data_IF_369976842984
#
_entry.id   IF_369976842984
#
_cell.length_a   1.000
_cell.length_b   1.000
_cell.length_c   1.000
_cell.angle_alpha   90.00
_cell.angle_beta   90.00
_cell.angle_gamma   90.00
#
_symmetry.space_group_name_H-M   'P 1'
#
loop_
_entity.id
_entity.type
_entity.pdbx_description
1 polymer ?
#
# COMPACT_ATOMS: atom_id res chain seq x y z
N UNK A 1 -14.64 0.55 -1.75
CA UNK A 1 -13.08 0.45 -3.25
C UNK A 1 -13.08 -0.74 -4.36
N UNK A 2 -13.33 -0.26 -5.38
CA UNK A 2 -13.13 -1.25 -6.40
C UNK A 2 -11.08 -1.40 -6.58
N UNK A 3 -10.60 -2.54 -6.99
CA UNK A 3 -9.20 -2.60 -7.22
C UNK A 3 -8.84 -3.16 -7.92
N UNK A 4 -8.39 -2.46 -9.57
CA UNK A 4 -8.01 -3.28 -10.64
C UNK A 4 -6.51 -3.75 -10.39
N UNK A 5 -6.35 -4.64 -11.22
CA UNK A 5 -4.88 -5.39 -11.03
C UNK A 5 -4.28 -5.20 -12.64
N UNK A 6 -3.42 -4.79 -13.28
CA UNK A 6 -2.79 -5.90 -14.10
C UNK A 6 -1.02 -6.30 -14.05
N UNK A 7 -0.59 -6.62 -14.87
CA UNK A 7 0.81 -7.08 -15.17
C UNK A 7 1.85 -7.34 -16.78
N UNK A 8 2.48 -7.32 -16.48
CA UNK A 8 3.31 -7.37 -18.00
C UNK A 8 4.86 -7.81 -17.14
N UNK A 9 5.54 -8.10 -18.01
CA UNK A 9 7.13 -8.77 -17.96
C UNK A 9 7.66 -8.31 -16.45
N UNK A 10 7.58 -7.53 -16.33
CA UNK A 10 8.51 -6.46 -15.41
C UNK A 10 7.42 -6.14 -14.14
N UNK A 11 6.45 -6.06 -14.20
CA UNK A 11 5.91 -5.02 -12.82
C UNK A 11 4.32 -5.78 -12.64
N UNK A 12 3.75 -5.56 -11.50
CA UNK A 12 2.64 -5.81 -11.03
C UNK A 12 1.84 -4.41 -10.85
N UNK A 13 0.65 -3.68 -11.42
CA UNK A 13 0.09 -2.70 -11.31
C UNK A 13 -1.27 -3.04 -10.58
N UNK A 14 -1.24 -2.35 -9.25
CA UNK A 14 -2.37 -1.48 -8.41
C UNK A 14 -2.94 -0.46 -8.85
N UNK A 15 -3.96 0.00 -8.95
CA UNK A 15 -4.95 1.19 -9.20
C UNK A 15 -6.78 0.81 -7.98
N UNK A 16 -6.60 1.82 -7.12
CA UNK A 16 -7.41 1.92 -6.18
C UNK A 16 -8.46 2.57 -6.53
N UNK A 17 -9.70 2.91 -6.82
CA UNK A 17 -10.82 3.95 -6.79
C UNK A 17 -11.39 3.83 -5.41
N UNK A 18 -11.38 4.01 -4.92
CA UNK A 18 -11.60 4.67 -3.24
C UNK A 18 -12.76 5.83 -3.18
N UNK A 19 -13.97 4.98 -3.52
CA UNK A 19 -15.29 6.01 -3.61
C UNK A 19 -16.02 5.79 -2.09
N UNK A 20 -15.65 7.60 -1.44
CA UNK A 20 -16.49 8.06 -0.91
C UNK A 20 -17.57 9.02 -0.68
N UNK A 21 -18.70 8.91 0.10
CA UNK A 21 -19.42 9.70 -0.35
C UNK A 21 -19.31 11.29 0.06
N UNK A 22 -18.52 11.21 0.82
CA UNK A 22 -18.05 12.82 1.70
C UNK A 22 -16.70 13.25 1.01
N UNK A 23 -16.38 12.90 0.12
CA UNK A 23 -14.56 13.19 -0.91
C UNK A 23 -14.10 14.34 0.31
N UNK A 24 -14.67 15.65 0.49
CA UNK A 24 -14.12 16.81 1.20
C UNK A 24 -13.67 16.37 2.31
N UNK A 25 -13.80 15.28 3.30
CA UNK A 25 -13.22 14.58 4.55
C UNK A 25 -12.25 13.95 4.28
N UNK A 26 -11.88 14.04 3.21
CA UNK A 26 -10.24 12.22 2.71
C UNK A 26 -9.22 13.51 3.47
N UNK A 27 -8.61 13.23 4.54
CA UNK A 27 -7.38 13.52 4.83
C UNK A 27 -6.00 12.96 4.90
N UNK A 28 -4.98 13.50 3.64
CA UNK A 28 -4.07 13.33 3.80
C UNK A 28 -2.81 14.49 4.01
N UNK A 29 -1.98 14.01 4.81
CA UNK A 29 -0.49 15.00 4.82
C UNK A 29 0.67 14.64 4.25
N UNK A 30 1.26 15.88 4.22
CA UNK A 30 2.24 15.75 2.91
C UNK A 30 3.26 15.44 3.83
N UNK A 31 3.75 13.92 4.18
CA UNK A 31 4.66 13.31 5.47
C UNK A 31 5.84 12.91 4.48
N UNK A 32 6.81 12.68 5.45
CA UNK A 32 7.71 11.59 4.83
C UNK A 32 7.12 9.91 4.71
N UNK A 33 7.80 9.19 3.86
CA UNK A 33 7.92 7.67 3.47
C UNK A 33 7.85 7.38 4.98
N UNK A 34 6.47 6.48 4.99
CA UNK A 34 6.58 5.38 6.14
C UNK A 34 5.77 6.04 7.27
N UNK A 35 5.40 7.72 7.44
CA UNK A 35 4.99 8.37 8.04
C UNK A 35 3.36 9.57 7.95
N UNK A 36 2.61 8.30 7.01
CA UNK A 36 1.41 9.08 6.59
C UNK A 36 0.31 7.93 6.61
N UNK A 37 0.61 7.35 7.79
CA UNK A 37 -0.42 6.19 7.87
C UNK A 37 -1.85 6.59 8.90
N UNK A 38 -1.82 8.14 9.71
CA UNK A 38 -3.14 8.39 10.24
C UNK A 38 -4.09 9.15 9.71
N UNK A 39 -3.90 9.10 8.08
CA UNK A 39 -5.01 9.59 6.99
C UNK A 39 -5.84 8.76 6.68
N UNK A 40 -6.36 8.68 5.39
CA UNK A 40 -6.86 8.00 4.57
C UNK A 40 -5.58 7.02 3.63
N UNK A 41 -5.72 6.01 3.30
CA UNK A 41 -4.41 5.11 2.48
C UNK A 41 -5.36 4.24 1.97
N UNK A 42 -4.38 3.47 1.05
CA UNK A 42 -5.07 2.18 -0.06
C UNK A 42 -3.40 1.60 0.25
N UNK A 43 -3.16 0.29 0.26
CA UNK A 43 -2.57 -1.10 0.32
C UNK A 43 -2.80 -1.85 -0.17
N UNK A 44 -1.69 -2.97 -0.64
CA UNK A 44 -1.85 -4.25 -1.21
C UNK A 44 -0.71 -4.89 -0.52
N UNK A 45 -0.58 -6.54 -0.07
CA UNK A 45 -0.01 -7.22 0.78
C UNK A 45 0.20 -8.14 -0.44
N UNK A 46 1.05 -8.82 -0.85
CA UNK A 46 1.65 -9.90 -1.90
C UNK A 46 2.13 -10.82 -0.68
N UNK A 47 1.91 -12.24 -0.71
CA UNK A 47 2.85 -13.40 -0.52
C UNK A 47 3.43 -14.02 -1.81
N UNK A 48 4.43 -13.24 -2.21
CA UNK A 48 5.04 -13.90 -3.46
C UNK A 48 5.37 -15.53 -3.55
N UNK A 49 5.55 -16.31 -2.62
CA UNK A 49 5.81 -17.54 -2.46
C UNK A 49 4.37 -18.22 -2.55
N UNK A 50 3.06 -17.92 -2.03
CA UNK A 50 2.32 -18.47 -1.46
C UNK A 50 2.42 -19.42 -0.51
N UNK A 51 3.04 -19.32 0.44
CA UNK A 51 3.57 -20.21 1.17
C UNK A 51 2.48 -20.08 2.52
N UNK A 52 2.32 -18.93 3.03
CA UNK A 52 1.32 -18.46 3.84
C UNK A 52 1.94 -18.05 5.16
N UNK A 53 3.81 -18.14 4.93
CA UNK A 53 4.64 -17.57 6.38
C UNK A 53 4.67 -16.24 6.16
N UNK A 54 4.67 -15.29 5.27
CA UNK A 54 4.67 -13.79 5.35
C UNK A 54 4.65 -13.15 3.42
N UNK A 55 4.32 -11.81 3.60
CA UNK A 55 4.74 -11.67 2.23
C UNK A 55 5.27 -10.00 2.54
N UNK A 56 5.12 -8.59 1.45
CA UNK A 56 5.44 -7.59 1.71
C UNK A 56 4.12 -6.92 1.34
N UNK A 57 4.02 -5.42 1.78
CA UNK A 57 2.80 -4.66 1.85
C UNK A 57 3.70 -3.37 1.34
N UNK A 58 2.58 -2.69 0.69
CA UNK A 58 3.06 -1.61 -0.34
C UNK A 58 2.13 -1.06 0.07
N UNK A 59 1.73 0.50 0.29
CA UNK A 59 0.87 1.50 0.93
C UNK A 59 1.10 2.92 0.35
N UNK A 60 -0.30 3.73 0.07
CA UNK A 60 0.01 4.79 -0.87
C UNK A 60 -1.27 5.81 0.13
N UNK A 61 -1.14 6.94 -0.24
CA UNK A 61 -2.08 8.25 0.73
C UNK A 61 -2.80 8.61 -0.88
N UNK A 62 -3.97 9.60 -0.72
CA UNK A 62 -4.04 10.24 -1.69
C UNK A 62 -3.43 11.26 -2.28
N UNK A 63 -1.56 11.66 -1.35
CA UNK A 63 -1.27 12.56 -1.63
C UNK A 63 0.26 11.45 -2.57
N UNK A 64 -0.31 10.75 -2.71
CA UNK A 64 1.21 9.74 -3.84
C UNK A 64 2.22 9.31 -3.15
N UNK A 65 2.22 10.06 -1.43
CA UNK A 65 3.12 9.14 -0.16
C UNK A 65 2.78 7.84 0.22
N UNK A 66 4.29 7.20 -0.08
CA UNK A 66 4.63 5.82 0.20
C UNK A 66 4.95 4.93 1.35
N UNK A 67 4.15 4.01 1.34
CA UNK A 67 5.24 3.31 3.08
C UNK A 67 4.97 2.20 2.44
N UNK A 68 5.60 1.25 3.62
CA UNK A 68 5.62 -0.39 2.91
C UNK A 68 6.37 -1.15 4.34
N UNK A 69 6.30 -2.48 4.28
CA UNK A 69 7.12 -3.55 4.98
C UNK A 69 7.09 -5.16 5.23
N UNK A 70 7.08 -5.43 5.56
CA UNK A 70 7.43 -7.19 5.73
C UNK A 70 5.83 -7.17 6.64
N UNK A 71 5.38 -8.41 6.09
CA UNK A 71 3.96 -9.15 7.01
C UNK A 71 4.62 -10.73 7.52
N UNK A 72 4.55 -11.11 8.67
CA UNK A 72 5.24 -12.58 9.22
C UNK A 72 4.20 -13.36 9.08
N UNK A 73 4.61 -14.60 9.73
CA UNK A 73 3.58 -15.39 9.90
C UNK A 73 2.74 -15.48 10.86
N UNK A 74 2.64 -14.75 11.83
CA UNK A 74 1.71 -14.16 12.82
C UNK A 74 0.78 -13.43 12.48
N UNK A 75 0.92 -12.35 10.93
CA UNK A 75 0.54 -11.59 10.81
C UNK A 75 0.90 -9.94 10.91
N UNK A 76 2.12 -9.88 11.92
CA UNK A 76 3.05 -9.07 12.08
C UNK A 76 3.27 -7.87 11.26
N UNK A 77 3.01 -6.92 11.48
CA UNK A 77 3.59 -6.08 10.24
C UNK A 77 4.77 -5.12 11.08
N UNK A 78 6.01 -5.23 10.03
CA UNK A 78 7.46 -4.61 10.38
C UNK A 78 7.44 -3.96 9.32
N UNK A 79 7.96 -2.54 9.65
CA UNK A 79 8.07 -1.57 8.57
C UNK A 79 9.42 -1.01 8.62
N UNK A 80 10.15 -1.50 9.00
CA UNK A 80 11.71 -1.56 8.91
C UNK A 80 12.56 -1.80 7.55
N UNK A 81 11.44 -2.64 6.56
CA UNK A 81 11.99 -2.64 5.38
C UNK A 81 11.52 -1.72 4.40
N UNK A 82 12.05 -1.43 3.26
CA UNK A 82 12.04 -0.10 2.69
C UNK A 82 12.52 -0.59 1.04
N UNK A 83 11.53 -0.91 0.84
CA UNK A 83 10.78 -1.35 -1.06
C UNK A 83 11.30 -0.15 -1.86
N UNK A 84 11.94 -0.49 -2.95
CA UNK A 84 11.49 0.48 -4.19
C UNK A 84 10.56 0.49 -5.33
N UNK A 85 9.43 1.19 -4.95
CA UNK A 85 8.29 1.13 -6.08
C UNK A 85 7.69 2.52 -6.50
N UNK A 86 7.08 2.60 -6.87
CA UNK A 86 6.30 3.58 -7.58
C UNK A 86 4.67 3.69 -7.28
N UNK A 87 4.41 5.40 -6.71
CA UNK A 87 2.89 5.82 -6.28
C UNK A 87 2.29 6.62 -7.11
N UNK A 88 1.29 7.06 -7.47
CA UNK A 88 0.86 8.19 -7.63
C UNK A 88 -0.54 8.70 -7.00
#
# INVERSE_FOLDING_TARGET
TIVYAAYDRENLYFAFRCLDSEPEKIKASVSKRDANFDGDWAAVALDTFNNRLGGYAFGVNPLGIQGDGTIDSNAEFDPSYDMVYSSA
#
